data_IF_727703876977
#
_entry.id   IF_727703876977
#
_cell.length_a   1.000
_cell.length_b   1.000
_cell.length_c   1.000
_cell.angle_alpha   90.00
_cell.angle_beta   90.00
_cell.angle_gamma   90.00
#
_symmetry.space_group_name_H-M   'P 1'
#
loop_
_entity.id
_entity.type
_entity.pdbx_description
1 polymer ?
#
# COMPACT_ATOMS: atom_id res chain seq x y z
N UNK A 1 -22.55 40.57 -13.02
CA UNK A 1 -22.62 39.19 -13.78
C UNK A 1 -21.74 38.63 -14.55
N UNK A 2 -20.35 38.09 -13.84
CA UNK A 2 -19.56 37.51 -14.69
C UNK A 2 -19.90 37.35 -15.86
N UNK A 3 -19.67 37.85 -17.44
CA UNK A 3 -19.17 36.66 -18.67
C UNK A 3 -18.41 35.34 -18.34
N UNK A 4 -19.05 34.50 -18.51
CA UNK A 4 -18.34 33.02 -19.01
C UNK A 4 -17.81 33.00 -20.24
N UNK A 5 -17.61 34.19 -21.28
CA UNK A 5 -16.78 34.33 -22.52
C UNK A 5 -15.55 34.60 -21.40
N UNK A 6 -14.85 34.68 -20.69
CA UNK A 6 -13.29 34.84 -20.52
C UNK A 6 -12.56 32.65 -20.38
N UNK A 7 -13.74 32.08 -20.33
CA UNK A 7 -13.19 30.89 -20.38
C UNK A 7 -12.61 30.06 -21.87
N UNK A 8 -11.74 29.79 -21.34
CA UNK A 8 -10.98 28.98 -23.19
C UNK A 8 -11.85 28.29 -23.81
N UNK A 9 -11.84 28.20 -25.35
CA UNK A 9 -12.85 27.26 -25.87
C UNK A 9 -12.62 25.50 -25.61
N UNK A 10 -13.71 25.02 -25.19
CA UNK A 10 -13.49 23.87 -24.94
C UNK A 10 -14.35 23.01 -25.57
N UNK A 11 -13.93 21.89 -26.01
CA UNK A 11 -14.79 21.01 -27.28
C UNK A 11 -14.98 19.41 -26.55
N UNK A 12 -16.20 19.20 -26.58
CA UNK A 12 -16.33 17.84 -26.41
C UNK A 12 -16.27 16.67 -26.66
N UNK A 13 -15.94 15.72 -25.93
CA UNK A 13 -15.16 14.32 -26.89
C UNK A 13 -16.37 13.72 -26.91
N UNK A 14 -16.07 12.96 -28.75
CA UNK A 14 -17.46 12.37 -28.97
C UNK A 14 -17.12 10.52 -28.33
N UNK A 15 -16.10 10.21 -27.59
CA UNK A 15 -16.16 9.08 -26.85
C UNK A 15 -16.56 8.97 -25.61
N UNK A 16 -16.21 9.71 -25.30
CA UNK A 16 -16.45 9.89 -23.42
C UNK A 16 -17.07 11.33 -22.77
N UNK A 17 -17.55 11.98 -23.95
CA UNK A 17 -18.87 12.93 -23.32
C UNK A 17 -18.12 14.09 -23.07
N UNK A 18 -16.63 14.13 -22.25
CA UNK A 18 -15.48 15.01 -21.37
C UNK A 18 -15.47 16.04 -22.08
N UNK A 19 -15.68 17.38 -21.66
CA UNK A 19 -15.70 18.67 -21.72
C UNK A 19 -13.72 18.81 -21.77
N UNK A 20 -13.12 19.35 -22.74
CA UNK A 20 -11.57 18.92 -22.57
C UNK A 20 -11.27 20.36 -23.36
N UNK A 21 -10.06 21.04 -23.18
CA UNK A 21 -10.08 22.05 -23.85
C UNK A 21 -9.51 22.00 -25.35
N UNK A 22 -9.61 22.94 -26.64
CA UNK A 22 -9.57 22.24 -27.91
C UNK A 22 -7.95 21.79 -27.90
N UNK A 23 -6.56 22.45 -27.06
CA UNK A 23 -5.54 22.43 -27.43
C UNK A 23 -5.27 21.00 -26.78
N UNK A 24 -6.07 20.54 -25.63
CA UNK A 24 -5.69 19.29 -25.41
C UNK A 24 -6.68 18.09 -25.51
N UNK A 25 -7.38 18.81 -27.07
CA UNK A 25 -8.30 17.07 -27.09
C UNK A 25 -6.85 16.43 -28.21
N UNK A 26 -6.23 16.54 -29.00
CA UNK A 26 -5.35 15.38 -29.18
C UNK A 26 -4.87 14.39 -28.33
N UNK A 27 -4.17 14.96 -27.35
CA UNK A 27 -3.70 14.24 -25.82
C UNK A 27 -4.92 13.43 -25.27
N UNK A 28 -5.83 14.27 -25.22
CA UNK A 28 -6.64 13.50 -24.62
C UNK A 28 -7.03 12.26 -25.42
N UNK A 29 -7.34 12.23 -26.87
CA UNK A 29 -8.17 11.23 -27.24
C UNK A 29 -6.81 9.89 -27.47
N UNK A 30 -5.72 10.23 -27.32
CA UNK A 30 -4.65 8.63 -27.23
C UNK A 30 -5.18 8.36 -25.86
N UNK A 31 -5.59 9.00 -24.66
CA UNK A 31 -5.73 8.52 -22.99
C UNK A 31 -7.15 7.94 -23.32
N UNK A 32 -8.15 8.43 -24.19
CA UNK A 32 -9.00 8.29 -23.86
C UNK A 32 -10.02 6.80 -24.24
N UNK A 33 -10.64 6.24 -23.42
CA UNK A 33 -10.96 5.06 -23.63
C UNK A 33 -9.80 3.99 -23.20
N UNK A 34 -8.65 4.01 -23.21
CA UNK A 34 -7.78 3.26 -22.33
C UNK A 34 -7.15 3.56 -20.98
N UNK A 35 -8.57 4.47 -19.86
CA UNK A 35 -8.38 4.01 -18.86
C UNK A 35 -9.02 3.09 -18.04
N UNK A 36 -7.96 1.89 -18.11
CA UNK A 36 -7.77 0.83 -17.50
C UNK A 36 -8.86 0.94 -15.80
N UNK A 37 -9.83 0.15 -15.70
CA UNK A 37 -10.48 -0.14 -14.63
C UNK A 37 -9.36 -0.11 -13.41
N UNK A 38 -9.81 0.97 -12.18
CA UNK A 38 -8.88 0.64 -11.26
C UNK A 38 -9.20 -0.65 -10.53
N UNK A 39 -7.74 -1.33 -10.14
CA UNK A 39 -7.72 -2.55 -9.53
C UNK A 39 -8.77 -2.08 -8.43
N UNK A 40 -9.47 -3.03 -7.90
CA UNK A 40 -10.34 -3.33 -6.56
C UNK A 40 -9.29 -3.47 -5.37
N UNK A 41 -9.06 -3.04 -4.00
CA UNK A 41 -8.52 -3.17 -3.53
C UNK A 41 -7.81 -4.37 -3.00
N UNK A 42 -8.51 -5.48 -2.79
CA UNK A 42 -8.43 -7.16 -2.99
C UNK A 42 -6.80 -7.00 -4.33
N UNK A 43 -7.08 -7.10 -5.02
CA UNK A 43 -6.18 -7.17 -6.53
C UNK A 43 -5.54 -6.46 -5.80
N UNK A 44 -5.03 -5.12 -5.73
CA UNK A 44 -3.63 -4.27 -4.85
C UNK A 44 -3.21 -5.58 -3.20
N UNK A 45 -3.98 -5.46 -2.91
CA UNK A 45 -3.39 -6.16 -1.59
C UNK A 45 -2.91 -7.72 -2.02
N UNK A 46 -3.64 -8.59 -2.60
CA UNK A 46 -3.03 -9.53 -3.48
C UNK A 46 -1.42 -9.37 -3.71
N UNK A 47 -1.65 -8.57 -4.95
CA UNK A 47 -0.44 -7.99 -5.68
C UNK A 47 0.74 -7.69 -4.39
N UNK A 48 0.29 -6.91 -3.73
CA UNK A 48 1.40 -6.01 -2.52
C UNK A 48 2.18 -7.07 -1.58
N UNK A 49 1.09 -8.31 -1.66
CA UNK A 49 1.39 -9.86 -0.88
C UNK A 49 2.37 -10.64 -1.60
N UNK A 50 1.88 -11.22 -2.97
CA UNK A 50 2.87 -11.86 -3.56
C UNK A 50 3.99 -11.16 -3.73
N UNK A 51 4.16 -10.01 -3.69
CA UNK A 51 5.59 -9.34 -3.99
C UNK A 51 6.55 -8.82 -3.02
N UNK A 52 5.76 -9.59 -1.85
CA UNK A 52 6.36 -8.97 -0.49
C UNK A 52 6.53 -10.73 0.86
N UNK A 53 6.08 -11.37 0.15
CA UNK A 53 5.75 -12.37 1.09
C UNK A 53 6.99 -13.04 1.45
N UNK A 54 8.25 -13.12 1.03
CA UNK A 54 9.44 -13.60 1.50
C UNK A 54 10.14 -12.93 2.56
N UNK A 55 9.83 -11.35 2.10
CA UNK A 55 10.57 -10.29 3.34
C UNK A 55 9.32 -10.31 4.58
N UNK A 56 8.10 -10.54 4.95
CA UNK A 56 7.21 -11.01 5.54
C UNK A 56 7.23 -11.94 6.45
N UNK A 57 7.88 -13.34 5.71
CA UNK A 57 8.15 -14.62 6.25
C UNK A 57 9.22 -14.39 6.94
N UNK A 58 10.80 -14.21 6.50
CA UNK A 58 11.62 -13.76 7.42
C UNK A 58 11.34 -13.47 8.13
N UNK A 59 11.12 -11.72 8.32
CA UNK A 59 10.39 -11.08 9.55
C UNK A 59 9.80 -11.61 10.96
N UNK A 60 8.54 -12.31 9.86
CA UNK A 60 8.02 -13.39 10.75
C UNK A 60 8.79 -14.39 11.85
N UNK A 61 10.30 -15.26 11.02
CA UNK A 61 11.06 -15.95 11.85
C UNK A 61 11.89 -15.02 12.60
N UNK A 62 12.25 -14.20 12.54
CA UNK A 62 13.17 -13.16 13.14
C UNK A 62 12.38 -12.92 14.81
N UNK A 63 11.70 -12.33 14.17
CA UNK A 63 10.48 -12.18 15.54
C UNK A 63 10.91 -13.24 16.26
N UNK A 64 10.18 -14.42 15.94
CA UNK A 64 9.80 -15.77 16.62
C UNK A 64 10.96 -16.07 17.21
N UNK A 65 12.51 -15.97 17.04
CA UNK A 65 13.85 -16.20 17.44
C UNK A 65 14.24 -15.38 18.31
N UNK A 66 14.23 -13.79 18.26
CA UNK A 66 14.33 -12.91 19.30
C UNK A 66 12.96 -13.08 20.66
N UNK A 67 11.99 -13.31 20.65
CA UNK A 67 11.15 -13.78 21.62
C UNK A 67 11.46 -14.84 21.97
N UNK A 68 12.19 -15.95 21.07
CA UNK A 68 12.54 -17.21 22.04
C UNK A 68 13.79 -16.89 22.87
N UNK A 69 14.41 -16.02 22.23
CA UNK A 69 15.87 -16.18 23.66
C UNK A 69 15.36 -15.28 24.33
N UNK A 70 14.63 -13.86 24.17
CA UNK A 70 14.46 -12.96 25.20
C UNK A 70 13.46 -14.06 26.29
N UNK A 71 12.94 -15.10 25.91
CA UNK A 71 12.02 -16.23 27.34
C UNK A 71 13.15 -16.69 27.62
N UNK A 72 14.26 -16.93 27.20
CA UNK A 72 15.20 -18.24 27.62
C UNK A 72 16.47 -16.89 28.61
N UNK A 73 16.78 -15.88 27.82
CA UNK A 73 17.17 -14.57 28.68
C UNK A 73 16.46 -14.35 30.38
N UNK A 74 15.12 -14.14 30.10
CA UNK A 74 14.83 -14.08 31.17
C UNK A 74 14.69 -15.49 32.25
N UNK A 75 14.36 -16.37 31.97
CA UNK A 75 14.65 -17.68 32.85
C UNK A 75 16.12 -17.83 33.37
N UNK A 76 16.69 -17.70 32.37
CA UNK A 76 18.29 -17.73 33.17
C UNK A 76 18.53 -16.27 34.32
N UNK A 77 18.24 -15.45 34.19
CA UNK A 77 18.10 -14.32 35.32
C UNK A 77 17.67 -14.36 36.58
N UNK A 78 16.60 -15.90 36.57
CA UNK A 78 16.29 -15.59 37.98
C UNK A 78 16.36 -17.16 38.83
N UNK A 79 17.16 -17.92 38.26
CA UNK A 79 17.24 -19.58 39.19
C UNK A 79 18.47 -19.24 39.61
N UNK A 80 19.27 -18.77 40.09
CA UNK A 80 20.48 -18.42 41.10
C UNK A 80 19.74 -17.81 42.19
N UNK A 81 18.91 -18.23 42.94
CA UNK A 81 18.18 -17.63 44.56
C UNK A 81 17.84 -18.63 45.56
N UNK A 82 18.33 -18.47 46.65
CA UNK A 82 18.44 -19.97 47.71
C UNK A 82 18.01 -20.98 47.58
N UNK A 83 19.41 -21.96 47.89
CA UNK A 83 19.39 -23.13 48.60
C UNK A 83 20.25 -22.57 49.96
N UNK A 84 19.04 -22.14 50.94
CA UNK A 84 19.53 -22.19 52.57
C UNK A 84 18.25 -23.00 53.25
N UNK A 85 18.99 -23.80 54.31
CA UNK A 85 18.26 -24.28 55.25
C UNK A 85 16.81 -25.50 55.33
N UNK A 86 17.33 -26.18 55.90
CA UNK A 86 16.11 -27.23 56.59
C UNK A 86 16.63 -28.19 57.19
N UNK A 87 17.52 -28.87 57.76
CA UNK A 87 17.09 -30.17 58.83
C UNK A 87 16.91 -29.37 60.01
#
# INVERSE_FOLDING_TARGET
MGSDDDRPPRGECPECSKLVSKSNMAKHRKICGKKKPRKSRKAINRDSYVRNKDKILRKRQEYRLADQFRRLSARGVGAAGNRSGGC
#
